data_IF_613820980844
#
_entry.id   IF_613820980844
#
_cell.length_a   1.000
_cell.length_b   1.000
_cell.length_c   1.000
_cell.angle_alpha   90.00
_cell.angle_beta   90.00
_cell.angle_gamma   90.00
#
_symmetry.space_group_name_H-M   'P 1'
#
loop_
_entity.id
_entity.type
_entity.pdbx_description
1 polymer ?
#
# COMPACT_ATOMS: atom_id res chain seq x y z
N UNK A 1 16.27 0.10 13.96
CA UNK A 1 14.95 0.15 13.40
C UNK A 1 14.01 0.76 13.02
N UNK A 2 14.20 2.04 12.34
CA UNK A 2 12.90 2.60 11.69
C UNK A 2 13.51 2.56 10.34
N UNK A 3 14.79 2.24 9.95
CA UNK A 3 14.91 2.46 8.24
C UNK A 3 14.68 1.25 7.36
N UNK A 4 14.17 0.23 7.89
CA UNK A 4 13.14 -0.40 7.39
C UNK A 4 12.01 -0.74 6.32
N UNK A 5 11.82 0.96 6.47
CA UNK A 5 10.20 1.33 6.50
C UNK A 5 9.87 2.58 5.16
N UNK A 6 11.20 3.10 5.29
CA UNK A 6 11.04 4.43 4.83
C UNK A 6 10.98 4.21 2.88
N UNK A 7 10.42 4.29 2.21
CA UNK A 7 9.64 3.77 0.69
C UNK A 7 9.37 2.63 0.49
N UNK A 8 8.72 1.72 1.44
CA UNK A 8 8.13 0.38 1.19
C UNK A 8 6.92 0.88 0.40
N UNK A 9 7.24 -0.03 -0.61
CA UNK A 9 5.71 -0.42 -1.23
C UNK A 9 5.23 -1.90 -1.23
N UNK A 10 3.90 -1.78 -0.88
CA UNK A 10 3.19 -2.80 -0.34
C UNK A 10 2.00 -2.90 -1.35
N UNK A 11 2.14 -4.16 -2.05
CA UNK A 11 1.22 -4.57 -3.05
C UNK A 11 -0.04 -5.33 -2.51
N UNK A 12 -1.50 -4.86 -2.70
CA UNK A 12 -2.63 -5.33 -2.64
C UNK A 12 -3.23 -6.00 -3.92
N UNK A 13 -3.65 -7.02 -4.11
CA UNK A 13 -3.81 -7.90 -4.48
C UNK A 13 -5.58 -8.02 -4.45
N UNK A 14 -6.61 -7.37 -5.19
CA UNK A 14 -7.70 -7.20 -5.13
C UNK A 14 -8.58 -7.37 -6.59
N UNK A 15 -9.91 -8.40 -6.05
CA UNK A 15 -10.70 -7.95 -7.18
C UNK A 15 -11.38 -6.69 -7.80
N UNK A 16 -11.49 -6.46 -9.08
CA UNK A 16 -11.66 -5.14 -9.19
C UNK A 16 -12.55 -5.22 -10.58
N UNK A 17 -13.50 -4.46 -11.17
CA UNK A 17 -14.20 -4.34 -12.08
C UNK A 17 -13.51 -4.09 -13.57
N UNK A 18 -14.32 -4.23 -14.64
CA UNK A 18 -13.67 -3.89 -15.70
C UNK A 18 -13.20 -2.24 -15.41
N UNK A 19 -14.34 -1.44 -14.88
CA UNK A 19 -14.27 -0.08 -14.62
C UNK A 19 -13.00 0.65 -14.23
N UNK A 20 -11.99 -0.33 -13.54
CA UNK A 20 -10.86 0.07 -12.74
C UNK A 20 -11.63 0.24 -11.17
N UNK A 21 -12.90 -0.02 -11.00
CA UNK A 21 -13.43 -0.27 -9.69
C UNK A 21 -13.09 -1.48 -8.93
N UNK A 22 -12.51 -1.24 -7.61
CA UNK A 22 -12.68 -2.50 -6.47
C UNK A 22 -14.11 -3.10 -6.37
N UNK A 23 -14.12 -4.21 -6.13
CA UNK A 23 -15.69 -4.90 -5.83
C UNK A 23 -15.38 -4.37 -4.29
N UNK A 24 -14.92 -3.91 -3.47
CA UNK A 24 -14.68 -3.69 -1.99
C UNK A 24 -13.51 -2.50 -1.73
N UNK A 25 -13.08 -2.12 -0.67
CA UNK A 25 -12.55 -0.68 -0.23
C UNK A 25 -11.53 -1.09 0.51
N UNK A 26 -10.35 -1.04 -0.15
CA UNK A 26 -8.81 -1.14 1.04
C UNK A 26 -9.26 0.09 2.07
N UNK A 27 -8.49 -0.38 3.33
CA UNK A 27 -9.29 0.34 4.74
C UNK A 27 -7.81 0.02 5.19
N UNK A 28 -8.11 0.99 6.50
CA UNK A 28 -6.68 1.43 7.66
C UNK A 28 -6.06 -0.43 8.09
N UNK A 29 -7.15 -1.11 8.30
CA UNK A 29 -7.47 -2.68 9.07
C UNK A 29 -6.94 -3.68 7.93
N UNK A 30 -7.03 -3.45 6.45
CA UNK A 30 -6.36 -4.09 5.87
C UNK A 30 -5.32 -3.84 4.97
N UNK A 31 -4.45 -2.72 5.35
CA UNK A 31 -3.16 -2.20 5.08
C UNK A 31 -2.53 -2.97 6.55
N UNK A 32 -2.61 -2.44 7.68
CA UNK A 32 -2.22 -3.24 9.26
C UNK A 32 -1.90 -4.77 8.95
N UNK A 33 -2.76 -5.92 8.53
CA UNK A 33 -2.83 -7.10 8.30
C UNK A 33 -1.56 -7.54 7.41
N UNK A 34 -1.42 -6.89 6.50
CA UNK A 34 -0.45 -6.81 5.11
C UNK A 34 0.79 -6.64 5.95
N UNK A 35 0.93 -5.29 6.21
CA UNK A 35 1.82 -4.76 7.31
C UNK A 35 2.59 -6.16 8.17
N UNK A 36 1.72 -6.39 8.81
CA UNK A 36 1.99 -7.54 10.61
C UNK A 36 2.36 -9.15 9.40
N UNK A 37 1.86 -9.49 7.91
CA UNK A 37 2.18 -10.09 7.56
C UNK A 37 4.17 -9.96 7.35
N UNK A 38 4.34 -8.90 6.85
CA UNK A 38 5.78 -8.36 6.74
C UNK A 38 6.68 -8.63 7.97
N UNK A 39 6.12 -8.57 9.08
CA UNK A 39 6.74 -8.65 10.22
C UNK A 39 6.73 -6.61 10.85
N UNK A 40 6.23 -6.41 10.07
CA UNK A 40 5.64 -4.96 11.14
C UNK A 40 4.50 -4.44 11.05
N UNK A 41 4.19 -4.53 12.69
CA UNK A 41 3.07 -4.26 13.39
C UNK A 41 3.09 -3.30 13.29
N UNK A 42 1.81 -2.65 13.43
CA UNK A 42 1.31 -1.55 12.59
C UNK A 42 -0.01 -1.54 13.21
N UNK A 43 -0.96 -0.66 14.01
CA UNK A 43 -2.19 -0.50 14.22
C UNK A 43 -2.91 0.55 13.03
N UNK A 44 -3.93 0.34 13.21
CA UNK A 44 -5.00 1.22 12.11
C UNK A 44 -5.14 2.18 12.49
N UNK A 45 -4.65 2.40 14.02
CA UNK A 45 -4.85 4.20 14.37
C UNK A 45 -3.26 4.79 13.95
N UNK A 46 -2.39 4.22 13.36
CA UNK A 46 -1.40 4.68 13.08
C UNK A 46 -1.37 5.26 11.43
N UNK A 47 -2.49 4.26 10.86
CA UNK A 47 -2.29 4.56 9.46
C UNK A 47 -3.40 5.72 9.09
N UNK A 48 -2.17 6.71 8.51
CA UNK A 48 -3.51 7.76 7.94
C UNK A 48 -3.57 7.86 6.39
N UNK A 49 -5.25 7.66 6.44
CA UNK A 49 -5.70 7.62 4.55
C UNK A 49 -6.21 8.60 4.79
N UNK A 50 -6.27 9.03 3.68
CA UNK A 50 -7.16 10.55 3.07
C UNK A 50 -8.31 10.23 3.07
N UNK A 51 -8.47 9.38 1.63
CA UNK A 51 -9.42 8.34 1.63
C UNK A 51 -9.48 6.89 1.25
N UNK A 52 -10.38 6.04 1.76
CA UNK A 52 -10.89 4.92 0.96
C UNK A 52 -10.44 4.62 -0.08
N UNK A 53 -9.54 3.58 -0.74
CA UNK A 53 -9.02 3.46 -2.05
C UNK A 53 -10.27 2.07 -2.17
N UNK A 54 -10.72 2.57 -3.64
CA UNK A 54 -11.85 2.02 -3.91
C UNK A 54 -11.78 1.93 -5.65
N UNK A 55 -10.48 1.74 -6.25
CA UNK A 55 -9.77 1.75 -7.93
C UNK A 55 -8.15 0.93 -7.58
N UNK A 56 -8.36 0.89 -8.73
CA UNK A 56 -6.77 0.11 -9.17
C UNK A 56 -5.77 1.04 -9.04
N UNK A 57 -4.70 1.14 -9.04
CA UNK A 57 -3.72 1.96 -8.60
C UNK A 57 -2.92 2.04 -7.63
N UNK A 58 -2.24 3.44 -7.76
CA UNK A 58 -0.98 3.52 -6.95
C UNK A 58 -1.67 4.47 -6.20
N UNK A 59 -1.61 4.13 -4.93
CA UNK A 59 -1.88 4.93 -4.00
C UNK A 59 -1.08 5.17 -2.79
N UNK A 60 -1.33 6.33 -2.01
CA UNK A 60 0.17 6.61 -0.92
C UNK A 60 -0.80 6.73 0.32
N UNK A 61 -0.18 6.19 1.07
CA UNK A 61 -1.04 6.96 2.78
C UNK A 61 0.21 6.98 3.76
N UNK A 62 -0.07 7.71 4.80
CA UNK A 62 0.92 7.97 5.67
C UNK A 62 0.83 6.79 7.19
N UNK A 63 2.25 6.62 7.35
CA UNK A 63 2.54 5.79 8.30
C UNK A 63 3.10 6.43 10.17
N UNK A 64 2.02 6.45 11.38
CA UNK A 64 2.53 6.98 11.93
C UNK A 64 3.33 5.93 12.84
N UNK A 65 4.32 5.49 12.69
CA UNK A 65 5.00 5.01 13.83
C UNK A 65 5.28 5.59 14.85
N UNK A 66 6.12 7.11 15.43
CA UNK A 66 6.02 7.75 16.09
C UNK A 66 5.32 9.10 16.17
N UNK A 67 5.12 10.04 17.13
CA UNK A 67 4.72 11.15 17.18
C UNK A 67 5.92 11.99 16.80
N UNK A 68 6.94 11.72 16.00
CA UNK A 68 7.94 12.30 15.54
C UNK A 68 8.40 11.77 14.37
N UNK A 69 7.67 10.70 14.13
CA UNK A 69 8.45 9.62 12.72
C UNK A 69 7.32 9.55 11.60
N UNK A 70 6.94 10.25 10.69
CA UNK A 70 5.97 10.10 9.93
C UNK A 70 6.59 9.13 8.61
N UNK A 71 5.99 8.18 8.17
CA UNK A 71 6.73 7.64 7.07
C UNK A 71 5.68 7.84 6.30
N UNK A 72 5.68 8.04 4.91
CA UNK A 72 4.69 7.74 3.63
C UNK A 72 5.26 6.22 3.32
N UNK A 73 3.58 5.49 2.53
CA UNK A 73 3.42 3.99 2.40
C UNK A 73 3.32 4.29 1.03
N UNK A 74 3.84 3.43 0.12
CA UNK A 74 2.68 3.49 -1.32
C UNK A 74 2.47 2.15 -1.64
N UNK A 75 0.84 2.44 -1.51
CA UNK A 75 0.30 1.21 -1.73
C UNK A 75 -0.28 0.66 -3.45
N UNK A 76 -0.04 -0.62 -3.72
CA UNK A 76 -0.26 -1.00 -5.17
C UNK A 76 -0.84 -2.03 -5.20
N UNK A 77 -2.02 -1.46 -5.50
CA UNK A 77 -3.61 -2.35 -5.99
C UNK A 77 -3.66 -2.87 -7.33
N UNK A 78 -3.54 -4.13 -7.40
CA UNK A 78 -3.35 -4.61 -8.48
C UNK A 78 -4.80 -6.17 -8.56
N UNK A 79 -5.54 -6.24 -9.92
CA UNK A 79 -6.28 -7.27 -9.98
C UNK A 79 -5.24 -8.82 -9.76
N UNK A 80 -4.13 -8.79 -10.57
CA UNK A 80 -3.07 -9.75 -10.66
C UNK A 80 -2.13 -9.98 -9.97
N UNK A 81 -1.17 -10.83 -9.78
CA UNK A 81 -0.07 -10.70 -9.01
C UNK A 81 0.71 -10.67 -10.44
N UNK A 82 0.51 -11.05 -11.15
CA UNK A 82 1.67 -11.06 -12.61
C UNK A 82 1.35 -9.06 -13.11
N UNK A 83 0.31 -8.54 -13.01
CA UNK A 83 -0.01 -7.37 -13.13
C UNK A 83 0.58 -6.08 -12.14
N UNK A 84 0.85 -6.79 -10.78
CA UNK A 84 1.59 -5.90 -9.78
C UNK A 84 2.92 -6.25 -10.11
N UNK A 85 3.33 -7.43 -10.56
CA UNK A 85 4.89 -7.00 -10.95
C UNK A 85 5.18 -6.53 -11.70
N UNK A 86 4.74 -6.40 -12.77
CA UNK A 86 4.73 -5.53 -13.91
C UNK A 86 4.69 -3.76 -13.90
N UNK A 87 3.52 -3.30 -12.67
CA UNK A 87 4.08 -2.32 -12.41
C UNK A 87 4.94 -2.21 -11.52
N UNK A 88 5.34 -2.74 -10.45
CA UNK A 88 6.14 -2.67 -9.75
C UNK A 88 7.87 -2.52 -10.92
N UNK A 89 8.18 -3.47 -11.77
CA UNK A 89 9.17 -3.44 -12.74
C UNK A 89 9.12 -2.39 -13.17
N UNK A 90 8.29 -1.38 -14.33
CA UNK A 90 8.13 0.05 -14.76
C UNK A 90 8.93 1.18 -13.45
N UNK A 91 8.48 1.22 -12.32
CA UNK A 91 8.58 2.16 -11.56
C UNK A 91 10.14 2.00 -10.88
N UNK A 92 10.71 0.84 -11.21
CA UNK A 92 11.86 0.57 -10.70
C UNK A 92 13.46 1.12 -11.84
N UNK A 93 12.66 0.97 -13.17
CA UNK A 93 13.47 1.27 -14.37
C UNK A 93 14.22 2.80 -14.64
N UNK A 94 12.83 3.54 -14.28
CA UNK A 94 12.98 5.34 -14.83
C UNK A 94 13.99 5.55 -13.22
N UNK A 95 14.80 4.99 -12.49
CA UNK A 95 15.96 5.72 -11.90
C UNK A 95 17.11 5.34 -11.97
N UNK A 96 17.43 4.95 -13.16
CA UNK A 96 19.05 4.27 -13.31
C UNK A 96 19.36 5.66 -14.58
#
# INVERSE_FOLDING_TARGET
AALKIQGLSITLIRQAGDSGHLYGSVTPRDISVILMKKGIEIKKSQIVLKAPIKEIGISECDLILHPEVVVPLTLVVAQSEEEAQAKMSEQKLSKI
#
